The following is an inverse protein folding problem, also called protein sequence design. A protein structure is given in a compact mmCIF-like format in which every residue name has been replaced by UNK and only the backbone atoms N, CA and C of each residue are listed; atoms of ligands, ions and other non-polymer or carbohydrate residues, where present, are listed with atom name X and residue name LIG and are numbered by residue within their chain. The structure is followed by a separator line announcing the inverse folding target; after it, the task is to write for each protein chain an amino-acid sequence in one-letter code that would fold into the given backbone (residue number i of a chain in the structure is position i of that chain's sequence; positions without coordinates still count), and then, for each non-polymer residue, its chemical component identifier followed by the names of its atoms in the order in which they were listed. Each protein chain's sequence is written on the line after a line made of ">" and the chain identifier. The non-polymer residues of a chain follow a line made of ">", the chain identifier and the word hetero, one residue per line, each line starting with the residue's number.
data_IF_271417534687
#
_entry.id   IF_271417534687
#
_cell.length_a   1.000
_cell.length_b   1.000
_cell.length_c   1.000
_cell.angle_alpha   90.00
_cell.angle_beta   90.00
_cell.angle_gamma   90.00
#
_symmetry.space_group_name_H-M   'P 1'
#
loop_
_entity.id
_entity.type
_entity.pdbx_description
1 polymer ?
#
# COMPACT_ATOMS: atom_id res chain seq x y z
N UNK A 1 -34.85 31.56 -3.17
CA UNK A 1 -34.63 30.23 -2.57
C UNK A 1 -33.72 29.93 -3.62
N UNK A 2 -32.61 29.22 -3.18
CA UNK A 2 -31.02 29.15 -3.52
C UNK A 2 -31.24 27.84 -4.50
N UNK A 3 -30.94 27.32 -6.05
CA UNK A 3 -30.75 27.13 -6.68
C UNK A 3 -28.83 26.29 -6.74
N UNK A 4 -28.99 25.45 -5.71
CA UNK A 4 -27.77 24.73 -5.61
C UNK A 4 -27.55 23.78 -6.64
N UNK A 5 -27.28 24.05 -8.05
CA UNK A 5 -26.23 23.22 -8.96
C UNK A 5 -25.30 22.65 -8.42
N UNK A 6 -25.54 21.22 -8.23
CA UNK A 6 -24.36 20.25 -8.04
C UNK A 6 -23.20 20.51 -9.19
N UNK A 7 -22.05 21.86 -8.40
CA UNK A 7 -20.76 21.82 -9.16
C UNK A 7 -19.69 21.06 -8.46
N UNK A 8 -19.44 20.03 -8.40
CA UNK A 8 -18.60 19.82 -7.27
C UNK A 8 -17.96 18.31 -8.06
N UNK A 9 -18.75 17.70 -9.44
CA UNK A 9 -18.03 16.76 -10.41
C UNK A 9 -17.10 16.82 -11.74
N UNK A 10 -16.43 17.83 -11.67
CA UNK A 10 -15.83 18.07 -12.62
C UNK A 10 -14.08 18.97 -12.57
N UNK A 11 -13.59 18.21 -11.68
CA UNK A 11 -11.74 18.42 -11.23
C UNK A 11 -11.44 17.04 -11.91
N UNK A 12 -10.76 16.93 -13.01
CA UNK A 12 -10.22 15.68 -13.71
C UNK A 12 -8.92 15.35 -12.26
N UNK A 13 -9.65 14.05 -11.51
CA UNK A 13 -8.44 13.94 -11.08
C UNK A 13 -7.13 13.38 -11.31
N UNK A 14 -6.10 14.38 -10.37
CA UNK A 14 -4.86 14.55 -10.94
C UNK A 14 -4.17 12.78 -11.26
N UNK A 15 -3.99 12.15 -11.94
CA UNK A 15 -3.26 11.16 -12.53
C UNK A 15 -1.94 11.23 -11.73
N UNK A 16 -1.24 10.26 -11.31
CA UNK A 16 0.38 9.66 -10.90
C UNK A 16 0.83 8.36 -11.57
N UNK A 17 1.83 8.59 -12.44
CA UNK A 17 2.52 7.65 -13.06
C UNK A 17 3.39 7.10 -11.93
N UNK A 18 3.61 5.76 -11.83
CA UNK A 18 4.71 5.09 -10.54
C UNK A 18 5.51 4.35 -11.58
N UNK A 19 6.39 4.00 -11.44
CA UNK A 19 7.74 3.00 -11.90
C UNK A 19 6.90 1.61 -11.37
N UNK A 20 7.34 0.72 -12.46
CA UNK A 20 6.81 -0.32 -12.38
C UNK A 20 7.36 -1.25 -11.31
N UNK A 21 8.62 -1.31 -10.95
CA UNK A 21 9.61 -1.78 -10.26
C UNK A 21 8.96 -1.67 -8.46
N UNK A 22 8.47 -0.17 -8.40
CA UNK A 22 8.14 0.24 -7.59
C UNK A 22 6.61 -0.30 -7.15
N UNK A 23 5.86 -0.44 -8.13
CA UNK A 23 4.33 -0.94 -8.20
C UNK A 23 5.03 -2.10 -7.54
N UNK A 24 5.66 -3.28 -7.90
CA UNK A 24 5.62 -4.94 -7.48
C UNK A 24 6.19 -4.56 -6.21
N UNK A 25 7.38 -3.81 -5.77
CA UNK A 25 7.82 -3.24 -4.53
C UNK A 25 6.50 -3.40 -3.47
N UNK A 26 5.56 -2.37 -3.53
CA UNK A 26 4.71 -1.86 -3.15
C UNK A 26 3.04 -2.95 -2.79
N UNK A 27 3.46 -3.86 -4.04
CA UNK A 27 2.19 -5.02 -3.87
C UNK A 27 3.12 -5.95 -2.90
N UNK A 28 4.37 -6.21 -2.82
CA UNK A 28 4.99 -7.06 -1.71
C UNK A 28 4.60 -6.41 -0.51
N UNK A 29 5.24 -5.61 -0.48
CA UNK A 29 4.52 -4.98 1.05
C UNK A 29 3.37 -4.59 1.70
N UNK A 30 2.84 -4.36 1.15
CA UNK A 30 1.46 -4.08 1.51
C UNK A 30 0.85 -5.64 1.38
N UNK A 31 1.24 -6.65 0.86
CA UNK A 31 0.67 -7.99 1.29
C UNK A 31 1.46 -8.76 2.31
N UNK A 32 3.01 -8.24 2.53
CA UNK A 32 3.18 -8.75 3.99
C UNK A 32 2.73 -7.77 5.53
N UNK A 33 2.36 -6.42 4.91
CA UNK A 33 1.59 -5.98 5.92
C UNK A 33 0.55 -6.80 6.11
N UNK A 34 -0.22 -6.99 5.17
CA UNK A 34 -2.07 -7.97 5.23
C UNK A 34 -2.04 -8.99 5.97
N UNK A 35 -0.66 -9.62 5.64
CA UNK A 35 -0.56 -11.34 6.29
C UNK A 35 -0.07 -11.22 7.40
N UNK A 36 0.97 -9.99 7.67
CA UNK A 36 1.39 -10.21 9.18
C UNK A 36 0.35 -9.25 10.35
N UNK A 37 -0.67 -8.78 9.89
CA UNK A 37 -1.72 -7.69 10.49
C UNK A 37 -2.40 -8.82 10.92
N UNK A 38 -2.85 -10.12 10.14
CA UNK A 38 -3.79 -11.09 10.06
C UNK A 38 -3.27 -11.96 11.02
N UNK A 39 -1.63 -12.16 10.96
CA UNK A 39 -1.15 -13.16 11.99
C UNK A 39 -0.97 -12.22 13.56
N UNK A 40 -0.78 -11.27 13.72
CA UNK A 40 -0.73 -10.84 14.57
C UNK A 40 -1.90 -10.27 15.85
N UNK A 41 -2.99 -10.33 14.67
CA UNK A 41 -4.41 -10.60 15.37
C UNK A 41 -4.82 -11.47 16.43
N UNK A 42 -4.04 -12.87 16.11
CA UNK A 42 -3.98 -14.31 17.59
C UNK A 42 -2.98 -13.92 18.16
N UNK A 43 -1.79 -13.08 18.37
CA UNK A 43 -0.59 -12.82 19.16
C UNK A 43 -0.33 -10.95 19.86
N UNK A 44 0.42 -10.24 19.34
CA UNK A 44 0.47 -8.93 20.26
C UNK A 44 1.12 -8.52 18.69
N UNK A 45 0.89 -7.11 19.14
CA UNK A 45 1.68 -5.51 18.30
C UNK A 45 2.77 -5.86 18.83
N UNK A 46 3.23 -6.00 19.31
CA UNK A 46 4.35 -5.92 20.28
C UNK A 46 5.59 -7.49 19.85
N UNK A 47 4.83 -7.97 19.48
CA UNK A 47 5.94 -9.19 18.54
C UNK A 47 5.62 -8.56 17.36
N UNK A 48 4.82 -8.33 16.88
CA UNK A 48 4.66 -7.84 14.90
C UNK A 48 5.59 -6.71 14.53
N UNK A 49 5.82 -5.82 16.04
CA UNK A 49 6.78 -4.64 15.96
C UNK A 49 8.31 -5.37 15.88
N UNK A 50 8.71 -6.53 16.87
CA UNK A 50 9.73 -7.09 16.67
C UNK A 50 10.13 -7.78 15.42
N UNK A 51 9.20 -8.19 14.45
CA UNK A 51 9.47 -8.41 13.39
C UNK A 51 9.69 -7.09 12.46
N UNK A 52 8.83 -6.34 12.60
CA UNK A 52 8.98 -5.26 11.61
C UNK A 52 10.77 -4.31 11.65
N UNK A 53 11.27 -4.50 13.19
CA UNK A 53 12.52 -3.75 13.27
C UNK A 53 13.73 -4.09 12.72
N UNK A 54 13.59 -5.44 11.61
CA UNK A 54 14.50 -5.98 10.28
C UNK A 54 13.90 -5.84 9.29
N UNK A 55 12.67 -5.13 9.30
CA UNK A 55 11.78 -5.06 7.73
C UNK A 55 12.28 -3.43 7.02
N UNK A 56 11.64 -3.17 5.87
CA UNK A 56 11.69 -1.95 5.83
C UNK A 56 10.40 -1.32 6.68
N UNK A 57 11.03 -0.07 7.26
CA UNK A 57 9.70 0.44 7.91
C UNK A 57 8.50 1.09 7.02
N UNK A 58 7.49 1.23 7.54
CA UNK A 58 6.06 1.89 6.94
C UNK A 58 6.51 3.33 6.30
N UNK A 59 7.20 4.15 7.55
CA UNK A 59 7.43 5.40 7.11
C UNK A 59 7.98 5.59 5.99
N UNK A 60 9.28 4.94 5.65
CA UNK A 60 10.22 5.30 4.91
C UNK A 60 9.19 4.53 3.63
N UNK A 61 8.77 3.76 3.44
CA UNK A 61 7.96 3.58 1.88
C UNK A 61 6.91 4.81 1.71
N UNK A 62 6.32 5.45 3.07
CA UNK A 62 5.60 6.61 2.43
C UNK A 62 6.06 7.57 2.27
N UNK A 63 7.68 7.70 3.08
CA UNK A 63 8.45 8.99 2.29
C UNK A 63 8.54 8.42 0.99
N UNK A 64 8.99 7.61 0.20
CA UNK A 64 9.65 6.87 -1.01
C UNK A 64 8.21 7.26 -1.89
N UNK A 65 7.25 6.94 -1.48
CA UNK A 65 5.55 7.30 -2.40
C UNK A 65 5.62 8.99 -2.34
N UNK A 66 5.92 9.77 -1.42
CA UNK A 66 5.31 11.30 -1.26
C UNK A 66 6.75 11.72 -2.71
N UNK A 67 8.15 11.37 -2.47
CA UNK A 67 8.92 11.50 -3.61
C UNK A 67 8.74 11.29 -4.92
N UNK A 68 8.44 9.89 -5.14
CA UNK A 68 7.83 9.56 -6.64
C UNK A 68 6.73 9.70 -7.03
N UNK A 69 5.33 10.61 -6.40
CA UNK A 69 4.48 10.99 -6.57
C UNK A 69 4.10 12.20 -6.34
N UNK A 70 5.48 13.08 -5.81
CA UNK A 70 5.11 14.34 -5.64
C UNK A 70 3.92 14.96 -4.94
N UNK A 71 3.84 14.76 -3.66
CA UNK A 71 2.74 14.37 -2.42
C UNK A 71 3.03 15.90 -2.03
N UNK A 72 2.04 16.31 -1.52
CA UNK A 72 1.82 17.45 -0.62
C UNK A 72 1.35 16.99 0.44
N UNK A 73 2.66 16.82 1.49
CA UNK A 73 2.75 15.56 2.79
C UNK A 73 1.40 16.54 3.68
N UNK A 74 1.01 17.85 3.92
CA UNK A 74 0.09 18.57 4.48
C UNK A 74 -1.47 17.66 3.98
N UNK A 75 -1.56 16.94 3.17
CA UNK A 75 -2.85 16.67 2.52
C UNK A 75 -3.06 15.07 2.82
N UNK A 76 -2.29 14.12 3.61
CA UNK A 76 -2.24 12.60 3.86
C UNK A 76 -3.27 12.73 5.02
N UNK A 77 -4.26 13.69 5.88
CA UNK A 77 -4.40 13.64 6.96
C UNK A 77 -6.55 13.71 6.53
N UNK A 78 -6.68 13.48 5.43
CA UNK A 78 -7.98 13.88 4.64
C UNK A 78 -8.42 12.97 3.90
N UNK A 79 -7.71 11.51 3.45
CA UNK A 79 -7.76 10.84 2.75
C UNK A 79 -8.54 9.42 3.92
N UNK A 80 -9.69 9.24 3.84
CA UNK A 80 -10.43 8.26 4.75
C UNK A 80 -10.83 7.12 3.88
N UNK A 81 -10.92 6.94 2.37
CA UNK A 81 -11.15 6.03 1.80
C UNK A 81 -10.79 5.66 0.64
N UNK A 82 -11.32 5.08 -0.59
CA UNK A 82 -11.27 4.74 -2.09
C UNK A 82 -12.10 4.30 -2.31
N UNK A 83 -12.69 4.77 -3.57
CA UNK A 83 -13.83 4.39 -4.37
C UNK A 83 -12.94 2.56 -4.63
N UNK A 84 -14.56 2.24 -5.09
CA UNK A 84 -14.14 0.41 -5.80
C UNK A 84 -13.40 0.22 -7.32
N UNK A 85 -12.65 -0.30 -7.50
CA UNK A 85 -11.67 -0.66 -8.52
C UNK A 85 -13.06 -0.95 -9.62
N UNK A 86 -13.28 -0.29 -10.25
CA UNK A 86 -14.27 -0.55 -11.51
C UNK A 86 -13.98 -1.83 -12.39
N UNK A 87 -14.79 -2.52 -12.65
CA UNK A 87 -14.38 -3.58 -13.91
C UNK A 87 -14.09 -3.05 -15.48
N UNK A 88 -14.16 -1.36 -15.71
CA UNK A 88 -13.38 -1.05 -16.68
C UNK A 88 -12.33 -0.46 -16.33
N UNK A 89 -12.17 0.10 -15.30
CA UNK A 89 -10.51 0.40 -14.52
C UNK A 89 -9.68 -1.03 -14.76
N UNK A 90 -9.93 -1.77 -14.38
CA UNK A 90 -9.45 -3.59 -14.00
C UNK A 90 -8.84 -3.32 -15.52
N UNK A 91 -10.07 -4.04 -16.90
CA UNK A 91 -9.55 -4.06 -18.18
C UNK A 91 -8.57 -2.73 -18.37
N UNK A 92 -8.92 -1.82 -18.60
CA UNK A 92 -8.03 -0.57 -19.20
C UNK A 92 -6.30 -0.84 -18.27
N UNK A 93 -6.40 -1.32 -17.16
CA UNK A 93 -5.28 -1.13 -15.93
C UNK A 93 -4.30 -2.71 -17.13
N UNK A 94 -5.32 -3.29 -17.41
CA UNK A 94 -4.56 -4.49 -18.13
C UNK A 94 -4.54 -4.37 -19.22
N UNK A 95 -4.96 -3.58 -20.30
CA UNK A 95 -4.46 -3.28 -21.44
C UNK A 95 -3.23 -2.43 -21.69
N UNK A 96 -3.21 -1.48 -20.58
CA UNK A 96 -2.59 -0.41 -20.29
C UNK A 96 -0.96 -1.35 -20.06
N UNK A 97 -0.48 -1.97 -19.19
CA UNK A 97 -0.09 -3.14 -19.38
C UNK A 97 0.47 -3.44 -20.16
N UNK A 98 -0.37 -4.43 -20.90
CA UNK A 98 0.06 -5.57 -21.92
C UNK A 98 0.67 -4.75 -23.07
N UNK A 99 0.27 -3.01 -23.65
CA UNK A 99 1.12 -2.13 -24.16
C UNK A 99 2.10 -1.54 -23.52
N UNK A 100 3.06 -1.99 -22.49
CA UNK A 100 4.03 -1.61 -22.08
C UNK A 100 4.22 0.14 -21.20
N UNK A 101 2.38 0.56 -21.17
CA UNK A 101 2.56 1.82 -20.47
C UNK A 101 2.94 1.86 -19.03
N UNK A 102 3.17 2.75 -18.44
CA UNK A 102 3.21 2.58 -16.90
C UNK A 102 2.26 2.63 -15.91
N UNK A 103 2.29 2.07 -15.29
CA UNK A 103 1.24 1.95 -14.05
C UNK A 103 0.58 3.33 -13.60
N UNK A 104 -0.34 3.61 -13.94
CA UNK A 104 -1.22 4.90 -13.21
C UNK A 104 -2.21 4.91 -12.79
N UNK A 105 -2.08 5.47 -11.53
CA UNK A 105 -2.91 5.84 -10.06
C UNK A 105 -4.01 7.46 -10.23
N UNK A 106 -4.63 7.45 -9.30
CA UNK A 106 -5.48 8.65 -9.04
C UNK A 106 -4.05 9.28 -8.16
N UNK A 107 -3.98 10.83 -7.60
CA UNK A 107 -3.54 10.85 -7.05
C UNK A 107 -4.06 10.35 -5.30
N UNK A 108 -5.10 10.52 -5.53
CA UNK A 108 -6.39 10.53 -4.19
C UNK A 108 -5.95 8.66 -3.60
N UNK A 109 -5.80 8.02 -4.77
CA UNK A 109 -5.60 6.43 -4.33
C UNK A 109 -3.87 6.55 -3.58
N UNK A 110 -2.88 7.00 -3.97
CA UNK A 110 -1.61 7.20 -3.72
C UNK A 110 -1.54 7.62 -2.15
N UNK A 111 -2.33 8.83 -1.78
CA UNK A 111 -2.90 9.50 -0.85
C UNK A 111 -3.20 8.82 0.14
N UNK A 112 -4.33 7.60 -0.10
CA UNK A 112 -5.00 7.15 1.00
C UNK A 112 -3.74 5.60 1.21
N UNK A 113 -3.35 5.41 0.22
CA UNK A 113 -2.47 4.44 1.43
C UNK A 113 -1.06 4.65 1.68
N UNK A 114 -0.86 5.89 1.87
CA UNK A 114 0.37 6.56 2.25
C UNK A 114 -0.47 6.40 3.35
N UNK A 115 -1.46 7.24 4.00
CA UNK A 115 -2.43 7.26 5.22
C UNK A 115 -2.17 6.13 5.71
N UNK A 116 -2.58 4.61 5.27
CA UNK A 116 -2.37 3.67 5.87
C UNK A 116 -1.25 2.77 6.52
N UNK A 117 -0.16 3.32 5.50
CA UNK A 117 0.79 3.11 6.05
C UNK A 117 1.68 3.95 7.47
N UNK A 118 1.44 4.83 7.38
CA UNK A 118 1.68 5.79 8.77
C UNK A 118 -0.11 5.28 9.76
N UNK A 119 -1.08 4.84 9.73
CA UNK A 119 -1.43 4.36 10.23
C UNK A 119 -0.71 2.84 11.52
N UNK A 120 -0.04 2.29 9.94
CA UNK A 120 0.15 0.75 10.07
C UNK A 120 1.62 0.87 11.39
N UNK A 121 2.68 2.37 10.83
CA UNK A 121 3.21 2.59 11.44
C UNK A 121 3.06 3.30 12.99
N UNK A 122 2.31 4.08 13.32
CA UNK A 122 1.33 4.30 14.47
C UNK A 122 1.25 3.11 15.17
N UNK A 123 0.57 2.00 14.98
CA UNK A 123 0.03 1.03 14.98
C UNK A 123 1.31 0.35 15.93
N UNK A 124 2.33 -0.50 14.79
CA UNK A 124 3.85 -0.75 15.59
C UNK A 124 3.97 -0.21 16.99
N UNK A 125 4.37 1.42 17.05
CA UNK A 125 4.71 2.13 17.95
C UNK A 125 3.69 2.23 19.33
N UNK A 126 2.95 1.68 19.38
CA UNK A 126 1.57 1.10 20.13
C UNK A 126 2.80 -0.06 21.48
N UNK A 127 2.60 0.46 22.66
CA UNK A 127 2.80 -0.53 23.69
C UNK A 127 2.14 -0.99 24.67
N UNK A 128 0.78 -0.98 24.26
CA UNK A 128 -0.44 -1.49 24.58
C UNK A 128 -1.07 -2.28 23.23
N UNK A 129 -2.05 -3.27 24.33
CA UNK A 129 -2.75 -3.49 23.52
C UNK A 129 -3.65 -3.12 22.26
N UNK A 130 -3.29 -3.48 21.13
CA UNK A 130 -4.26 -2.55 19.78
C UNK A 130 -5.44 -3.44 20.23
N UNK A 131 -6.57 -2.93 20.47
CA UNK A 131 -7.77 -3.44 19.89
C UNK A 131 -7.89 -4.18 18.37
N UNK A 132 -8.34 -5.89 18.45
CA UNK A 132 -8.32 -6.74 17.05
C UNK A 132 -9.23 -5.79 15.76
N UNK A 133 -10.20 -5.55 16.41
CA UNK A 133 -10.95 -4.37 15.36
C UNK A 133 -10.17 -3.36 14.64
N UNK A 134 -9.39 -2.62 15.68
CA UNK A 134 -8.42 -1.84 14.64
C UNK A 134 -7.57 -2.41 13.73
N UNK A 135 -7.16 -3.57 13.99
CA UNK A 135 -5.75 -4.07 13.18
C UNK A 135 -6.67 -4.35 12.07
N UNK A 136 -7.88 -5.48 12.74
CA UNK A 136 -8.41 -6.38 11.35
C UNK A 136 -9.20 -4.82 10.25
N UNK A 137 -9.65 -3.41 10.62
CA UNK A 137 -9.64 -2.75 9.69
C UNK A 137 -8.68 -2.13 8.88
N UNK A 138 -7.45 -1.94 9.12
CA UNK A 138 -6.45 -1.71 9.05
C UNK A 138 -5.83 -2.55 7.89
N UNK A 139 -6.15 -3.38 8.17
CA UNK A 139 -5.76 -4.75 7.49
C UNK A 139 -6.39 -5.01 5.54
N UNK A 140 -8.12 -4.85 6.16
CA UNK A 140 -9.27 -4.87 5.11
C UNK A 140 -8.44 -3.61 4.39
N UNK A 141 -7.97 -2.48 4.77
CA UNK A 141 -8.43 -1.43 3.87
C UNK A 141 -6.43 -1.64 2.92
N UNK A 142 -5.73 -1.82 3.72
CA UNK A 142 -4.08 -2.33 2.62
C UNK A 142 -4.43 -3.12 1.63
N UNK A 143 -5.43 -4.65 2.33
CA UNK A 143 -5.44 -5.69 0.84
C UNK A 143 -6.40 -4.87 -0.25
N UNK A 144 -7.77 -4.32 0.07
CA UNK A 144 -8.56 -3.62 -0.57
C UNK A 144 -7.70 -2.96 -1.56
N UNK A 145 -6.78 -2.50 -1.42
CA UNK A 145 -5.68 -1.09 -1.78
C UNK A 145 -5.00 -2.41 -3.20
N UNK A 146 -4.21 -3.10 -2.22
CA UNK A 146 -3.19 -4.15 -3.04
C UNK A 146 -3.64 -4.85 -4.11
N UNK A 147 -5.03 -6.19 -3.25
CA UNK A 147 -5.24 -6.88 -4.69
C UNK A 147 -6.77 -6.11 -5.62
N UNK A 148 -6.91 -5.01 -4.77
CA UNK A 148 -8.09 -4.37 -5.53
C UNK A 148 -7.30 -3.29 -6.81
N UNK A 149 -6.59 -2.67 -6.34
CA UNK A 149 -6.38 -2.02 -6.83
C UNK A 149 -4.16 -2.24 -7.71
N UNK A 150 -3.65 -2.48 -7.25
CA UNK A 150 -2.36 -2.40 -7.42
C UNK A 150 -2.13 -4.38 -8.36
N UNK A 151 -2.73 -5.07 -7.77
CA UNK A 151 -3.02 -6.44 -8.58
C UNK A 151 -3.01 -6.83 -10.16
N UNK A 152 -3.96 -5.85 -10.31
CA UNK A 152 -4.30 -4.99 -12.03
C UNK A 152 -3.21 -4.08 -13.06
N UNK A 153 -2.39 -3.88 -12.41
CA UNK A 153 -1.25 -2.96 -12.89
C UNK A 153 -0.26 -3.77 -12.69
N UNK A 154 0.32 -4.78 -12.05
CA UNK A 154 1.53 -5.61 -12.59
C UNK A 154 1.28 -7.01 -13.02
N UNK A 155 2.57 -7.52 -13.61
CA UNK A 155 2.22 -9.00 -14.08
C UNK A 155 1.75 -9.94 -13.19
N UNK A 156 1.65 -11.26 -13.70
CA UNK A 156 0.89 -12.66 -12.98
C UNK A 156 2.45 -12.67 -12.60
N UNK A 157 3.46 -13.01 -13.46
CA UNK A 157 4.49 -13.51 -12.24
C UNK A 157 4.96 -12.88 -11.44
N UNK A 158 5.02 -11.76 -11.34
CA UNK A 158 5.34 -10.44 -9.98
C UNK A 158 4.01 -10.60 -9.13
N UNK A 159 3.08 -10.51 -9.71
CA UNK A 159 2.47 -10.80 -8.53
C UNK A 159 2.13 -12.36 -7.91
N UNK A 160 2.44 -13.44 -8.87
CA UNK A 160 2.86 -14.95 -7.81
C UNK A 160 3.76 -14.98 -7.30
N UNK A 161 5.07 -13.72 -7.46
CA UNK A 161 6.07 -13.73 -7.03
C UNK A 161 6.11 -13.20 -5.32
N UNK A 162 5.53 -11.89 -5.16
CA UNK A 162 4.73 -11.08 -4.38
C UNK A 162 3.96 -11.36 -3.48
N UNK A 163 3.30 -12.71 -3.57
CA UNK A 163 2.48 -13.65 -2.98
C UNK A 163 3.13 -14.18 -1.87
N UNK A 164 4.58 -14.76 -2.39
CA UNK A 164 5.24 -15.45 -1.36
C UNK A 164 6.29 -14.94 -0.39
N UNK A 165 6.15 -13.14 -0.71
CA UNK A 165 6.45 -12.72 0.68
C UNK A 165 6.65 -13.22 1.97
N UNK A 166 8.38 -13.14 2.43
CA UNK A 166 7.82 -13.52 3.72
C UNK A 166 7.37 -12.49 5.10
N UNK A 167 6.20 -13.16 5.59
CA UNK A 167 5.09 -12.43 6.83
C UNK A 167 6.11 -13.21 8.16
N UNK A 168 4.91 -12.17 9.38
CA UNK A 168 5.20 -12.27 10.54
C UNK A 168 4.52 -13.87 10.81
N UNK A 169 4.71 -14.34 11.56
CA UNK A 169 4.68 -16.01 11.96
C UNK A 169 4.57 -16.91 11.05
N UNK A 170 5.40 -16.48 9.67
CA UNK A 170 4.94 -17.81 8.37
C UNK A 170 6.03 -18.75 8.89
N UNK A 171 5.55 -19.99 8.57
CA UNK A 171 6.16 -20.87 8.88
C UNK A 171 7.38 -21.55 7.90
N UNK A 172 8.36 -21.84 8.76
CA UNK A 172 10.07 -21.99 8.39
C UNK A 172 10.09 -22.93 7.60
N UNK A 173 9.63 -23.81 6.91
CA UNK A 173 9.34 -24.61 5.97
C UNK A 173 8.74 -24.02 4.61
N UNK A 174 8.56 -22.94 4.79
CA UNK A 174 7.85 -22.76 3.36
C UNK A 174 8.71 -21.27 2.97
N UNK A 175 8.95 -21.51 1.12
CA UNK A 175 10.01 -20.58 0.46
C UNK A 175 9.41 -19.49 0.63
N UNK A 176 10.44 -18.21 1.52
CA UNK A 176 9.80 -17.32 1.50
C UNK A 176 10.41 -16.38 0.46
N UNK A 177 10.35 -15.12 0.09
CA UNK A 177 11.83 -14.40 -0.35
C UNK A 177 11.44 -12.76 0.40
N UNK A 178 12.29 -12.24 0.86
CA UNK A 178 12.55 -11.59 1.54
C UNK A 178 12.40 -9.93 0.72
N UNK A 179 11.84 -9.08 1.78
CA UNK A 179 11.29 -8.00 1.15
C UNK A 179 12.65 -7.02 0.42
N UNK A 180 13.51 -7.06 0.90
CA UNK A 180 14.50 -6.51 0.40
C UNK A 180 14.58 -7.32 -1.50
N UNK A 181 14.57 -8.19 -1.48
CA UNK A 181 14.49 -8.93 -2.93
C UNK A 181 13.76 -7.84 -4.11
N UNK A 182 12.40 -7.47 -3.42
CA UNK A 182 11.64 -6.37 -4.34
C UNK A 182 12.10 -4.83 -4.45
N UNK A 183 12.89 -4.24 -3.52
CA UNK A 183 13.68 -3.12 -3.56
C UNK A 183 14.94 -3.33 -4.02
N UNK A 184 15.86 -2.60 -4.87
CA UNK A 184 16.75 -2.76 -5.29
C UNK A 184 17.69 -1.71 -4.08
N UNK A 185 17.20 -0.26 -4.21
CA UNK A 185 17.60 0.84 -2.76
C UNK A 185 16.07 1.62 -2.88
N UNK A 186 16.18 1.69 -1.32
CA UNK A 186 15.37 3.14 -0.74
C UNK A 186 16.27 3.92 -1.03
N UNK A 187 15.53 5.37 -1.20
CA UNK A 187 16.17 6.52 -0.85
C UNK A 187 16.73 6.04 0.28
N UNK A 188 18.16 7.23 0.52
CA UNK A 188 18.46 7.04 1.83
C UNK A 188 17.80 8.31 2.46
N UNK A 189 17.56 8.13 4.30
CA UNK A 189 16.70 8.83 4.61
C UNK A 189 17.17 9.78 5.44
N UNK A 190 18.58 10.41 4.99
CA UNK A 190 19.17 11.88 4.86
C UNK A 190 18.73 12.89 4.22
N UNK A 191 18.07 12.36 2.85
CA UNK A 191 17.39 13.52 2.14
C UNK A 191 15.99 14.15 1.85
N UNK A 192 15.52 14.19 3.57
CA UNK A 192 14.05 14.86 3.85
C UNK A 192 14.63 15.55 5.32
#
# INVERSE_FOLDING_TARGET
>A
MLNVRGGLFNKTMKKIKLEYNLCVFLFAYLNQADLSLHRAGWTSIRELNNFYSNQVNPREVVKFLISNANLDVNKLWYYYGIKEYSLKKIILSRINFLLGFPPVFLKDEIYYICQKLINFAEMLEKDAEVHPLEMEKLRVEISKFSLGILRYKISHKDYSKALKIEHYMQHNGLKDIKIKEFIKELPNSSDL
#
